data_IF_748041673780
#
_entry.id   IF_748041673780
#
_cell.length_a   1.000
_cell.length_b   1.000
_cell.length_c   1.000
_cell.angle_alpha   90.00
_cell.angle_beta   90.00
_cell.angle_gamma   90.00
#
_symmetry.space_group_name_H-M   'P 1'
#
loop_
_entity.id
_entity.type
_entity.pdbx_description
1 polymer ?
#
# COMPACT_ATOMS: atom_id res chain seq x y z
N UNK A 1 -27.56 10.71 -19.38
CA UNK A 1 -28.77 10.20 -17.91
C UNK A 1 -29.93 10.98 -18.29
N UNK A 2 -30.98 11.06 -18.44
CA UNK A 2 -32.12 11.43 -18.33
C UNK A 2 -32.68 12.16 -17.02
N UNK A 3 -32.74 13.78 -17.38
CA UNK A 3 -32.95 14.44 -15.98
C UNK A 3 -34.07 13.82 -15.34
N UNK A 4 -35.06 13.22 -16.09
CA UNK A 4 -35.97 12.48 -15.42
C UNK A 4 -35.84 11.45 -14.09
N UNK A 5 -34.84 10.68 -14.32
CA UNK A 5 -34.23 9.40 -13.72
C UNK A 5 -33.08 10.16 -12.79
N UNK A 6 -32.60 10.91 -12.71
CA UNK A 6 -31.59 11.54 -11.60
C UNK A 6 -32.65 11.97 -10.60
N UNK A 7 -33.65 12.60 -11.13
CA UNK A 7 -34.61 13.46 -10.01
C UNK A 7 -35.79 12.47 -8.91
N UNK A 8 -35.61 11.20 -9.88
CA UNK A 8 -35.99 9.86 -9.48
C UNK A 8 -35.67 9.48 -8.39
N UNK A 9 -34.11 9.49 -8.41
CA UNK A 9 -33.14 8.88 -7.76
C UNK A 9 -32.28 9.83 -6.33
N UNK A 10 -32.92 10.98 -6.95
CA UNK A 10 -32.21 12.48 -5.90
C UNK A 10 -33.51 12.19 -4.55
N UNK A 11 -35.08 12.04 -5.42
CA UNK A 11 -36.38 11.95 -4.64
C UNK A 11 -36.28 10.36 -3.52
N UNK A 12 -35.53 9.15 -4.20
CA UNK A 12 -35.36 8.31 -3.39
C UNK A 12 -34.19 8.21 -2.37
N UNK A 13 -33.44 9.36 -2.24
CA UNK A 13 -32.51 9.06 -1.80
C UNK A 13 -33.08 10.13 -0.33
N UNK A 14 -33.64 10.94 -0.84
CA UNK A 14 -34.58 11.84 0.54
C UNK A 14 -35.18 10.79 1.66
N UNK A 15 -36.04 10.03 0.61
CA UNK A 15 -36.69 8.83 1.29
C UNK A 15 -36.22 8.04 2.05
N UNK A 16 -34.89 7.63 1.89
CA UNK A 16 -34.10 6.51 2.20
C UNK A 16 -33.58 7.10 3.58
N UNK A 17 -33.20 8.69 3.27
CA UNK A 17 -33.06 8.78 5.03
C UNK A 17 -33.79 9.18 6.06
N UNK A 18 -34.76 9.74 5.83
CA UNK A 18 -36.12 9.04 6.71
C UNK A 18 -36.39 7.85 7.02
N UNK A 19 -35.97 6.78 6.14
CA UNK A 19 -36.45 5.31 6.78
C UNK A 19 -35.76 4.44 7.34
N UNK A 20 -36.31 3.73 8.76
CA UNK A 20 -35.54 2.48 9.05
C UNK A 20 -34.62 1.71 8.60
N UNK A 21 -33.39 1.83 8.51
CA UNK A 21 -32.16 1.29 7.94
C UNK A 21 -32.52 1.71 6.55
N UNK A 22 -32.88 2.34 6.04
CA UNK A 22 -32.83 2.63 4.37
C UNK A 22 -34.29 2.03 3.71
N UNK A 23 -34.29 1.24 4.51
CA UNK A 23 -36.05 0.57 3.79
C UNK A 23 -35.56 0.07 2.69
N UNK A 24 -36.34 -0.32 1.49
CA UNK A 24 -36.43 -1.12 -0.05
C UNK A 24 -35.73 0.02 -0.94
N UNK A 25 -35.26 1.55 -0.57
CA UNK A 25 -35.31 2.78 -1.00
C UNK A 25 -33.72 2.17 -1.94
N UNK A 26 -32.89 1.82 -1.64
CA UNK A 26 -31.20 1.31 -1.89
C UNK A 26 -31.67 0.31 -3.09
N UNK A 27 -32.74 -0.39 -2.87
CA UNK A 27 -33.16 -1.67 -4.48
C UNK A 27 -33.67 -1.06 -5.65
N UNK A 28 -34.50 0.05 -5.34
CA UNK A 28 -34.85 0.95 -6.32
C UNK A 28 -34.05 1.31 -7.02
N UNK A 29 -33.41 2.50 -5.82
CA UNK A 29 -32.13 3.30 -7.07
C UNK A 29 -31.20 2.82 -7.97
N UNK A 30 -30.85 1.15 -7.14
CA UNK A 30 -30.13 0.06 -8.13
C UNK A 30 -30.89 -0.29 -9.46
N UNK A 31 -32.36 -0.60 -8.81
CA UNK A 31 -33.28 -0.93 -10.18
C UNK A 31 -33.33 0.10 -11.25
N UNK A 32 -33.14 1.23 -10.74
CA UNK A 32 -33.03 2.57 -11.83
C UNK A 32 -32.06 2.51 -12.42
N UNK A 33 -30.92 2.52 -11.53
CA UNK A 33 -29.39 2.83 -12.18
C UNK A 33 -29.12 1.39 -12.94
N UNK A 34 -29.25 0.38 -13.36
CA UNK A 34 -29.48 -0.39 -14.04
C UNK A 34 -30.23 -0.77 -15.32
N UNK A 35 -30.83 0.22 -14.93
CA UNK A 35 -31.56 0.50 -16.41
C UNK A 35 -30.98 1.70 -17.66
N UNK A 36 -29.87 1.80 -17.20
CA UNK A 36 -29.26 3.11 -17.71
C UNK A 36 -27.49 2.45 -18.20
N UNK A 37 -27.73 2.76 -19.59
CA UNK A 37 -26.13 1.90 -20.58
C UNK A 37 -24.87 2.60 -19.07
N UNK A 38 -24.32 1.53 -19.42
CA UNK A 38 -23.05 1.64 -18.57
C UNK A 38 -22.15 2.68 -18.71
N UNK A 39 -21.83 3.01 -20.33
CA UNK A 39 -20.76 3.83 -20.46
C UNK A 39 -21.28 5.45 -19.97
N UNK A 40 -22.82 5.60 -21.01
CA UNK A 40 -23.52 6.63 -19.82
C UNK A 40 -23.46 7.04 -18.56
N UNK A 41 -23.60 5.72 -18.02
CA UNK A 41 -23.35 6.25 -16.31
C UNK A 41 -21.83 6.27 -16.01
N UNK A 42 -21.24 6.07 -16.60
CA UNK A 42 -19.82 6.28 -16.56
C UNK A 42 -19.33 7.93 -16.76
N UNK A 43 -20.19 8.11 -17.96
CA UNK A 43 -19.50 9.79 -18.16
C UNK A 43 -20.43 10.74 -17.65
N UNK A 44 -21.66 10.51 -16.58
CA UNK A 44 -21.79 10.93 -15.33
C UNK A 44 -21.60 11.27 -14.44
N UNK A 45 -20.97 9.63 -14.27
CA UNK A 45 -19.77 9.79 -12.62
C UNK A 45 -18.94 10.74 -12.90
N UNK A 46 -18.39 10.80 -13.74
CA UNK A 46 -16.96 11.74 -14.03
C UNK A 46 -17.38 12.74 -13.64
N UNK A 47 -18.28 13.54 -14.07
CA UNK A 47 -19.20 14.94 -14.11
C UNK A 47 -19.30 15.02 -13.00
N UNK A 48 -20.10 14.52 -11.99
CA UNK A 48 -20.63 14.57 -10.54
C UNK A 48 -19.85 14.96 -9.97
N UNK A 49 -20.70 16.14 -8.90
CA UNK A 49 -20.02 16.69 -7.81
C UNK A 49 -20.34 15.27 -6.32
N UNK A 50 -19.02 15.71 -5.33
CA UNK A 50 -19.04 14.56 -4.32
C UNK A 50 -20.53 14.81 -3.67
N UNK A 51 -21.14 13.52 -3.57
CA UNK A 51 -22.82 13.41 -3.67
C UNK A 51 -23.22 12.19 -3.57
N UNK A 52 -24.53 11.98 -2.27
CA UNK A 52 -25.15 10.69 -1.84
C UNK A 52 -25.35 9.89 -3.36
N UNK A 53 -25.24 10.56 -4.26
CA UNK A 53 -25.72 10.38 -5.65
C UNK A 53 -25.00 9.33 -6.40
N UNK A 54 -23.68 10.84 -6.46
CA UNK A 54 -22.20 9.94 -6.61
C UNK A 54 -21.71 8.51 -6.31
N UNK A 55 -22.11 8.30 -5.31
CA UNK A 55 -22.09 6.83 -4.04
C UNK A 55 -22.92 5.79 -4.97
N UNK A 56 -24.03 6.33 -4.53
CA UNK A 56 -24.78 4.90 -5.58
C UNK A 56 -24.79 4.24 -6.75
N UNK A 57 -24.24 5.74 -7.61
CA UNK A 57 -23.46 5.33 -9.06
C UNK A 57 -22.16 4.49 -8.99
N UNK A 58 -21.59 5.28 -8.20
CA UNK A 58 -20.15 4.60 -7.93
C UNK A 58 -20.76 3.10 -7.73
N UNK A 59 -21.07 2.55 -6.68
CA UNK A 59 -21.44 0.95 -6.34
C UNK A 59 -21.56 0.58 -7.69
N UNK A 60 -22.69 1.12 -7.94
CA UNK A 60 -23.77 0.50 -9.68
C UNK A 60 -22.64 0.22 -10.94
N UNK A 61 -21.38 1.20 -10.76
CA UNK A 61 -20.65 1.01 -11.95
C UNK A 61 -20.03 -0.37 -11.28
N UNK A 62 -19.16 0.07 -10.13
CA UNK A 62 -18.08 -1.13 -9.64
C UNK A 62 -18.75 -2.48 -9.60
N UNK A 63 -19.90 -2.68 -9.38
CA UNK A 63 -20.34 -3.96 -9.78
C UNK A 63 -21.04 -4.80 -11.17
N UNK A 64 -21.09 -3.83 -12.26
CA UNK A 64 -21.44 -3.52 -13.87
C UNK A 64 -19.72 -3.96 -14.32
N UNK A 65 -18.70 -2.66 -13.83
CA UNK A 65 -17.21 -2.79 -14.66
C UNK A 65 -16.93 -4.45 -14.76
N UNK A 66 -17.16 -5.39 -13.38
CA UNK A 66 -16.84 -6.32 -12.99
C UNK A 66 -17.01 -7.44 -13.67
N UNK A 67 -18.08 -7.16 -15.10
CA UNK A 67 -18.88 -8.26 -15.58
C UNK A 67 -18.99 -7.99 -17.07
N UNK A 68 -18.46 -6.94 -17.54
CA UNK A 68 -18.34 -6.39 -18.78
C UNK A 68 -16.94 -7.36 -19.70
N UNK A 69 -18.14 -7.67 -20.80
CA UNK A 69 -17.56 -8.99 -22.16
C UNK A 69 -16.50 -7.53 -22.95
N UNK A 70 -16.82 -6.61 -22.53
CA UNK A 70 -16.03 -5.30 -23.73
C UNK A 70 -14.86 -4.06 -22.83
N UNK A 71 -14.30 -5.22 -22.01
CA UNK A 71 -13.21 -4.40 -21.26
C UNK A 71 -12.25 -3.66 -21.71
N UNK A 72 -11.56 -4.13 -22.50
CA UNK A 72 -10.77 -3.58 -23.46
C UNK A 72 -11.23 -2.20 -24.05
N UNK A 73 -11.98 -2.51 -24.58
CA UNK A 73 -12.74 -1.04 -25.79
C UNK A 73 -13.43 0.08 -24.32
N UNK A 74 -13.68 -0.55 -23.20
CA UNK A 74 -13.92 0.40 -21.84
C UNK A 74 -12.38 0.83 -21.34
N UNK A 75 -11.60 -0.07 -21.41
CA UNK A 75 -10.39 0.91 -21.25
C UNK A 75 -9.65 1.43 -21.95
N UNK A 76 -9.94 1.16 -23.22
CA UNK A 76 -8.86 2.44 -24.18
C UNK A 76 -9.98 3.86 -24.24
N UNK A 77 -11.33 3.57 -23.95
CA UNK A 77 -11.88 4.86 -23.98
C UNK A 77 -11.96 5.67 -22.66
N UNK A 78 -11.67 5.19 -21.41
CA UNK A 78 -11.21 5.39 -20.38
C UNK A 78 -10.05 6.19 -20.52
N UNK A 79 -9.08 5.50 -21.02
CA UNK A 79 -7.62 6.34 -20.95
C UNK A 79 -7.80 7.60 -21.92
N UNK A 80 -8.42 7.72 -23.06
CA UNK A 80 -8.96 8.53 -23.92
C UNK A 80 -9.41 9.84 -22.82
N UNK A 81 -9.88 9.74 -22.14
CA UNK A 81 -10.77 10.52 -21.26
C UNK A 81 -9.73 11.14 -20.15
N UNK A 82 -8.71 10.14 -19.69
CA UNK A 82 -7.80 10.58 -18.89
C UNK A 82 -7.16 11.10 -19.07
N UNK A 83 -6.58 11.97 -20.55
CA UNK A 83 -5.71 12.35 -21.44
C UNK A 83 -5.53 14.14 -20.77
N UNK A 84 -7.19 13.82 -21.04
CA UNK A 84 -7.66 16.12 -20.61
C UNK A 84 -8.35 16.16 -19.70
N UNK A 85 -8.44 14.95 -18.69
CA UNK A 85 -9.11 14.90 -16.95
C UNK A 85 -8.08 15.74 -15.95
N UNK A 86 -9.46 16.61 -15.56
CA UNK A 86 -8.87 17.01 -14.30
C UNK A 86 -8.87 16.38 -12.89
N UNK A 87 -8.22 16.98 -11.62
CA UNK A 87 -7.45 15.92 -10.58
C UNK A 87 -8.45 14.90 -10.57
N UNK A 88 -10.02 15.21 -10.60
CA UNK A 88 -11.10 14.63 -9.68
C UNK A 88 -11.82 13.54 -11.02
N UNK A 89 -11.90 14.20 -12.26
CA UNK A 89 -11.89 12.98 -13.10
C UNK A 89 -10.58 11.82 -13.42
N UNK A 90 -9.82 12.58 -13.27
CA UNK A 90 -8.31 11.13 -13.50
C UNK A 90 -8.53 9.86 -11.73
N UNK A 91 -8.98 10.80 -10.81
CA UNK A 91 -9.27 9.63 -9.35
C UNK A 91 -10.18 8.92 -10.01
N UNK A 92 -10.98 8.80 -10.58
CA UNK A 92 -12.35 8.43 -10.93
C UNK A 92 -12.02 7.59 -11.84
N UNK A 93 -11.23 7.91 -12.46
CA UNK A 93 -11.21 7.30 -14.37
C UNK A 93 -10.09 5.85 -13.42
N UNK A 94 -8.85 6.51 -12.86
CA UNK A 94 -8.25 5.82 -12.51
C UNK A 94 -9.02 4.22 -11.19
N UNK A 95 -9.74 4.22 -10.68
CA UNK A 95 -10.37 3.47 -9.63
C UNK A 95 -11.00 2.49 -11.00
N UNK A 96 -11.81 3.41 -11.72
CA UNK A 96 -12.27 2.09 -13.18
C UNK A 96 -11.67 1.51 -13.83
N UNK A 97 -10.55 1.75 -14.28
CA UNK A 97 -8.92 1.06 -14.96
C UNK A 97 -8.98 0.00 -13.97
N UNK A 98 -8.72 0.76 -12.38
CA UNK A 98 -8.18 -0.87 -11.60
C UNK A 98 -8.98 -1.89 -11.60
N UNK A 99 -10.46 -1.22 -11.65
CA UNK A 99 -11.06 -2.40 -12.13
C UNK A 99 -11.34 -3.58 -12.99
N UNK A 100 -10.81 -2.48 -14.24
CA UNK A 100 -10.86 -3.29 -15.43
C UNK A 100 -9.28 -4.65 -15.64
N UNK A 101 -8.84 -4.28 -14.56
CA UNK A 101 -7.29 -4.92 -14.74
C UNK A 101 -7.32 -6.81 -14.77
N UNK A 102 -8.40 -6.75 -13.53
CA UNK A 102 -8.52 -8.27 -13.71
C UNK A 102 -8.91 -9.12 -14.86
N UNK A 103 -9.57 -8.35 -15.41
CA UNK A 103 -10.34 -8.69 -16.96
C UNK A 103 -9.79 -8.44 -17.94
N UNK A 104 -8.32 -7.88 -18.32
CA UNK A 104 -7.56 -7.81 -18.80
C UNK A 104 -6.17 -8.49 -19.66
N UNK A 105 -5.29 -8.55 -20.14
CA UNK A 105 -4.55 -9.23 -20.55
C UNK A 105 -3.32 -8.52 -19.45
N UNK A 106 -2.55 -9.21 -20.14
CA UNK A 106 -0.97 -8.09 -19.05
C UNK A 106 -0.70 -7.54 -19.76
N UNK A 107 -0.71 -6.71 -20.97
CA UNK A 107 -0.36 -5.67 -21.25
C UNK A 107 -0.76 -4.27 -20.69
N UNK A 108 -2.03 -4.89 -20.09
CA UNK A 108 -2.70 -3.28 -19.71
C UNK A 108 -2.44 -3.11 -18.39
N UNK A 109 -1.95 -3.91 -17.83
CA UNK A 109 -1.00 -3.91 -16.62
C UNK A 109 -0.04 -3.12 -16.25
N UNK A 110 0.92 -2.88 -17.69
CA UNK A 110 2.15 -2.41 -17.84
C UNK A 110 2.07 -1.17 -18.47
N UNK A 111 0.58 -0.94 -19.30
CA UNK A 111 0.31 0.25 -19.76
C UNK A 111 -0.09 1.32 -18.60
N UNK A 112 -1.38 0.44 -17.58
CA UNK A 112 -1.89 1.51 -16.39
C UNK A 112 -0.38 2.09 -15.47
N UNK A 113 0.39 0.80 -15.51
CA UNK A 113 1.61 1.31 -14.37
C UNK A 113 2.02 2.53 -14.74
N UNK A 114 2.37 2.36 -16.28
CA UNK A 114 3.68 3.34 -17.19
C UNK A 114 3.00 4.77 -16.70
N UNK A 115 1.45 4.76 -17.02
CA UNK A 115 0.72 5.90 -16.83
C UNK A 115 0.45 6.91 -15.75
N UNK A 116 0.21 6.16 -14.77
CA UNK A 116 0.08 6.38 -13.55
C UNK A 116 1.51 6.54 -12.71
N UNK A 117 2.44 5.65 -12.52
CA UNK A 117 3.97 5.59 -11.72
C UNK A 117 4.74 7.46 -12.30
N UNK A 118 4.61 7.21 -13.54
CA UNK A 118 4.78 8.40 -13.95
C UNK A 118 4.32 10.00 -13.46
N UNK A 119 3.21 9.88 -13.23
CA UNK A 119 2.14 10.73 -12.62
C UNK A 119 2.86 11.81 -11.73
N UNK A 120 2.38 13.52 -11.76
CA UNK A 120 3.07 14.34 -10.65
C UNK A 120 2.15 14.10 -9.64
N UNK A 121 0.73 13.20 -9.90
CA UNK A 121 -0.30 12.76 -8.08
C UNK A 121 0.21 11.64 -7.52
N UNK A 122 0.45 11.85 -6.04
CA UNK A 122 0.68 11.03 -5.34
C UNK A 122 -0.11 9.31 -5.23
N UNK A 123 -1.41 9.79 -5.31
CA UNK A 123 -2.29 9.00 -5.05
C UNK A 123 -1.99 8.19 -7.01
N UNK A 124 -1.88 8.82 -7.78
CA UNK A 124 -1.88 8.15 -8.80
C UNK A 124 -0.12 6.93 -8.93
N UNK A 125 0.24 7.30 -8.02
CA UNK A 125 1.78 6.30 -8.08
C UNK A 125 1.66 5.56 -7.58
N UNK A 126 1.04 6.17 -6.39
CA UNK A 126 0.77 4.46 -5.11
C UNK A 126 -0.45 3.34 -5.40
N UNK A 127 -1.12 4.01 -6.75
CA UNK A 127 -1.51 3.08 -7.36
C UNK A 127 -1.27 1.82 -8.07
N UNK A 128 -0.44 2.99 -9.12
CA UNK A 128 0.81 2.12 -10.19
C UNK A 128 1.74 0.87 -8.85
N UNK A 129 1.98 1.59 -8.26
CA UNK A 129 2.65 0.75 -6.92
C UNK A 129 1.92 -0.52 -6.57
N UNK A 130 0.69 -0.72 -6.39
CA UNK A 130 0.04 -1.54 -5.93
C UNK A 130 -0.22 -3.26 -6.61
N UNK A 131 0.06 -2.56 -7.89
CA UNK A 131 0.02 -3.37 -9.17
C UNK A 131 1.10 -4.23 -10.03
N UNK A 132 2.29 -2.95 -9.20
CA UNK A 132 3.95 -3.47 -9.41
C UNK A 132 4.52 -4.83 -9.59
N UNK A 133 3.71 -5.87 -8.54
CA UNK A 133 3.92 -7.52 -8.90
C UNK A 133 3.79 -7.78 -9.64
N UNK A 134 2.68 -7.40 -10.71
CA UNK A 134 2.20 -8.42 -12.02
C UNK A 134 3.14 -7.92 -13.00
N UNK A 135 3.73 -7.10 -13.14
CA UNK A 135 4.65 -6.78 -14.03
C UNK A 135 6.09 -6.85 -13.58
N UNK A 136 6.37 -7.17 -12.86
CA UNK A 136 7.95 -7.08 -11.50
C UNK A 136 8.74 -6.97 -12.78
N UNK A 137 10.08 -6.77 -12.93
CA UNK A 137 11.32 -6.93 -13.50
C UNK A 137 12.49 -6.58 -13.03
N UNK A 138 13.96 -6.88 -13.24
CA UNK A 138 14.77 -6.08 -13.19
C UNK A 138 15.01 -4.89 -12.82
N UNK A 139 14.90 -4.44 -14.21
CA UNK A 139 14.59 -2.77 -14.53
C UNK A 139 13.83 -2.08 -13.86
N UNK A 140 12.22 -2.55 -13.24
CA UNK A 140 11.50 -1.74 -12.61
C UNK A 140 12.05 -2.04 -10.80
N UNK A 141 13.04 -2.59 -10.62
CA UNK A 141 13.44 -3.26 -9.35
C UNK A 141 14.46 -1.85 -8.95
N UNK A 142 15.13 -1.40 -10.10
CA UNK A 142 16.19 -0.71 -10.46
C UNK A 142 15.40 0.69 -9.78
N UNK A 143 14.64 0.72 -11.30
CA UNK A 143 13.76 2.06 -10.99
C UNK A 143 13.16 2.35 -9.99
N UNK A 144 12.27 1.87 -9.32
CA UNK A 144 11.62 1.84 -7.92
C UNK A 144 12.65 2.77 -6.70
N UNK A 145 13.52 1.48 -7.08
CA UNK A 145 14.51 1.66 -5.87
C UNK A 145 15.96 3.02 -5.88
N UNK A 146 15.85 3.54 -7.14
CA UNK A 146 16.43 4.60 -7.15
C UNK A 146 15.48 6.03 -7.23
N UNK A 147 14.38 5.60 -7.13
CA UNK A 147 13.19 6.70 -7.13
C UNK A 147 13.11 6.73 -6.05
N UNK A 148 13.27 6.18 -4.88
CA UNK A 148 13.11 6.08 -3.48
C UNK A 148 14.49 6.69 -2.73
N UNK A 149 15.77 6.00 -3.44
CA UNK A 149 16.71 7.32 -2.86
C UNK A 149 16.97 8.73 -2.98
N UNK A 150 15.88 8.95 -4.58
CA UNK A 150 16.34 10.40 -4.82
C UNK A 150 15.15 11.31 -3.81
N UNK A 151 13.55 10.48 -4.00
CA UNK A 151 12.76 11.27 -3.30
C UNK A 151 12.21 11.20 -1.83
N UNK A 152 13.03 9.81 -1.28
CA UNK A 152 12.47 9.52 0.17
C UNK A 152 11.11 9.33 0.51
N UNK A 153 10.98 9.25 -0.41
CA UNK A 153 9.18 8.96 -0.36
C UNK A 153 9.01 7.36 0.24
N UNK A 154 8.56 7.20 1.32
CA UNK A 154 8.26 5.54 1.36
C UNK A 154 7.91 4.60 0.65
N UNK A 155 7.00 5.29 -0.14
CA UNK A 155 5.57 4.46 -1.07
C UNK A 155 6.82 3.75 -1.80
N UNK A 156 7.63 3.92 -2.70
CA UNK A 156 8.72 3.05 -3.44
C UNK A 156 9.42 2.44 -2.35
N UNK A 157 9.65 2.44 -1.42
CA UNK A 157 10.54 1.78 -0.21
C UNK A 157 9.61 0.35 -0.22
N UNK A 158 7.91 0.95 0.29
CA UNK A 158 7.46 -0.36 0.96
C UNK A 158 7.15 -1.47 -0.43
N UNK A 159 6.98 -0.15 -1.69
CA UNK A 159 6.78 -1.33 -2.77
C UNK A 159 7.88 -2.23 -3.17
N UNK A 160 8.80 -2.05 -3.21
CA UNK A 160 10.52 -2.51 -3.59
C UNK A 160 10.68 -3.88 -2.32
N UNK A 161 10.60 -3.53 -1.08
CA UNK A 161 10.62 -4.80 -0.13
C UNK A 161 9.74 -5.37 -0.02
N UNK A 162 8.24 -5.66 -0.92
CA UNK A 162 7.50 -6.76 -0.88
C UNK A 162 7.74 -7.42 -2.40
N UNK A 163 8.48 -6.99 -3.23
CA UNK A 163 8.32 -7.35 -4.44
C UNK A 163 10.03 -7.52 -4.80
N UNK A 164 11.04 -6.75 -4.48
CA UNK A 164 12.09 -6.02 -4.80
C UNK A 164 12.99 -7.74 -4.18
N UNK A 165 13.97 -7.88 -5.22
CA UNK A 165 15.41 -8.45 -4.79
C UNK A 165 15.90 -7.53 -3.72
N UNK A 166 15.71 -8.03 -2.18
CA UNK A 166 16.02 -7.03 -0.79
C UNK A 166 17.98 -6.89 -1.00
N UNK A 167 18.58 -7.79 -1.54
CA UNK A 167 19.94 -7.77 -1.38
C UNK A 167 20.58 -6.66 -2.34
N UNK A 168 19.50 -5.94 -3.64
CA UNK A 168 19.78 -4.88 -3.91
C UNK A 168 20.09 -3.36 -2.72
N UNK A 169 19.01 -3.79 -1.94
CA UNK A 169 19.32 -2.64 -0.49
C UNK A 169 20.59 -2.64 0.14
N UNK A 170 21.38 -3.52 -0.30
CA UNK A 170 22.69 -3.72 0.97
C UNK A 170 23.78 -2.59 0.74
N UNK A 171 24.28 -2.17 -0.52
CA UNK A 171 24.65 -1.15 -0.62
C UNK A 171 24.32 0.13 -0.38
N UNK A 172 22.99 0.40 0.08
CA UNK A 172 22.59 1.43 0.58
C UNK A 172 22.02 1.41 1.60
N UNK A 173 21.97 1.03 2.85
CA UNK A 173 21.34 0.35 3.54
C UNK A 173 21.62 1.55 4.61
N UNK A 174 22.77 2.37 4.72
CA UNK A 174 23.48 3.27 5.82
C UNK A 174 22.83 4.75 5.52
N UNK A 175 22.40 4.93 3.73
CA UNK A 175 21.86 5.90 3.44
C UNK A 175 19.97 6.00 3.57
N UNK A 176 19.60 4.44 3.45
CA UNK A 176 18.40 4.63 3.73
C UNK A 176 18.00 4.71 5.33
N UNK A 177 18.76 4.40 5.84
CA UNK A 177 18.81 4.52 7.30
C UNK A 177 18.81 6.22 7.87
N UNK A 178 19.57 6.70 7.21
CA UNK A 178 19.63 8.51 7.34
C UNK A 178 18.64 9.26 6.84
N UNK A 179 17.61 8.52 5.69
CA UNK A 179 16.39 9.20 5.28
C UNK A 179 15.42 8.75 6.49
N UNK A 180 15.46 8.38 7.57
CA UNK A 180 15.01 8.00 8.76
C UNK A 180 13.40 7.05 8.68
N UNK A 181 13.37 6.43 7.70
CA UNK A 181 11.88 5.83 7.44
C UNK A 181 11.38 5.29 8.79
N UNK A 182 10.31 4.97 8.88
CA UNK A 182 9.57 4.71 9.78
C UNK A 182 9.81 3.15 10.28
N UNK A 183 9.55 3.30 11.50
CA UNK A 183 10.04 2.06 12.05
C UNK A 183 9.12 1.11 11.79
N UNK A 184 8.59 1.27 11.42
CA UNK A 184 7.76 -0.07 10.41
C UNK A 184 8.27 -0.69 9.17
N UNK A 185 9.64 0.24 8.78
CA UNK A 185 9.67 -0.07 7.44
C UNK A 185 11.15 -0.66 7.91
N UNK A 186 11.58 0.01 8.86
CA UNK A 186 13.10 -0.51 9.52
C UNK A 186 12.86 -1.63 10.16
N UNK A 187 11.68 -2.10 10.44
CA UNK A 187 11.82 -3.84 11.15
C UNK A 187 11.55 -4.43 10.14
N UNK A 188 10.87 -4.11 9.39
CA UNK A 188 10.46 -5.01 7.57
C UNK A 188 11.99 -5.49 6.98
N UNK A 189 12.87 -4.46 6.70
CA UNK A 189 14.24 -4.34 6.17
C UNK A 189 14.66 -5.29 7.03
N UNK A 190 14.68 -5.59 8.50
CA UNK A 190 15.50 -6.41 9.57
C UNK A 190 15.35 -7.55 9.78
N UNK A 191 13.68 -7.73 9.34
CA UNK A 191 13.23 -9.54 9.06
C UNK A 191 13.74 -9.84 7.70
N UNK A 192 13.55 -9.20 6.70
CA UNK A 192 14.45 -9.51 5.22
C UNK A 192 15.55 -9.76 5.27
N UNK A 193 16.63 -9.14 5.58
CA UNK A 193 18.07 -8.95 5.93
C UNK A 193 18.82 -9.72 6.98
N UNK A 194 18.02 -10.47 7.77
CA UNK A 194 18.72 -10.67 9.17
C UNK A 194 19.17 -11.91 9.12
N UNK A 195 18.79 -12.65 8.37
CA UNK A 195 18.85 -13.75 8.23
C UNK A 195 20.42 -14.27 7.79
N UNK A 196 20.64 -13.59 6.81
CA UNK A 196 21.56 -14.07 5.70
C UNK A 196 22.65 -13.08 5.68
N UNK A 197 22.56 -11.63 6.38
CA UNK A 197 23.26 -10.10 5.63
C UNK A 197 23.14 -9.61 7.32
N UNK A 198 23.34 -10.33 8.27
CA UNK A 198 23.63 -9.46 9.94
C UNK A 198 24.48 -8.26 9.87
N UNK A 199 25.79 -9.16 9.50
CA UNK A 199 26.92 -8.12 9.37
C UNK A 199 27.00 -7.03 8.33
N UNK A 200 26.10 -6.83 7.25
CA UNK A 200 25.32 -5.38 6.67
C UNK A 200 24.29 -4.64 7.27
N UNK A 201 24.33 -5.18 8.93
CA UNK A 201 23.48 -4.07 9.40
C UNK A 201 24.23 -4.15 10.90
N UNK A 202 25.43 -4.33 11.15
CA UNK A 202 25.79 -3.76 12.45
C UNK A 202 25.93 -2.76 12.82
N UNK A 203 26.12 -1.88 11.91
CA UNK A 203 26.26 0.07 12.09
C UNK A 203 24.92 0.11 12.45
N UNK A 204 24.06 -0.41 12.35
CA UNK A 204 22.84 -0.09 13.49
C UNK A 204 22.87 -0.16 14.92
N UNK A 205 24.24 -1.02 15.52
CA UNK A 205 24.44 -0.97 16.61
C UNK A 205 24.43 0.05 17.63
N UNK A 206 25.37 0.96 16.65
CA UNK A 206 25.37 2.25 17.02
C UNK A 206 24.48 3.66 17.16
N UNK A 207 23.40 3.09 16.52
CA UNK A 207 22.22 4.34 16.37
C UNK A 207 20.91 3.80 16.61
N UNK A 208 20.78 2.48 16.86
CA UNK A 208 19.33 1.91 17.22
C UNK A 208 19.54 0.42 18.06
N UNK A 209 19.99 0.44 19.01
CA UNK A 209 21.02 -1.02 19.34
C UNK A 209 19.47 -1.77 19.91
N UNK A 210 18.32 -1.55 19.91
CA UNK A 210 17.29 -1.99 20.31
C UNK A 210 17.19 -2.94 18.96
N UNK A 211 17.31 -1.95 17.62
CA UNK A 211 16.90 -3.24 16.58
C UNK A 211 18.09 -4.01 16.10
N UNK A 212 19.15 -3.44 16.42
CA UNK A 212 20.41 -4.76 15.96
C UNK A 212 20.06 -5.67 16.97
N UNK A 213 19.56 -5.67 18.23
CA UNK A 213 19.50 -6.94 18.97
C UNK A 213 18.49 -8.11 18.35
N UNK A 214 16.99 -6.93 17.98
CA UNK A 214 16.29 -7.51 16.96
C UNK A 214 16.89 -8.39 15.86
N UNK A 215 17.84 -7.96 15.27
CA UNK A 215 18.45 -8.41 13.71
C UNK A 215 18.98 -9.62 13.92
N UNK A 216 19.98 -9.12 15.42
CA UNK A 216 20.53 -10.50 15.68
C UNK A 216 20.05 -11.74 16.23
N UNK A 217 19.16 -11.80 16.85
CA UNK A 217 17.96 -12.77 17.38
C UNK A 217 16.91 -13.07 16.24
N UNK A 218 17.06 -12.64 14.86
CA UNK A 218 16.82 -13.58 14.14
C UNK A 218 17.28 -13.71 12.61
N UNK A 219 19.16 -13.44 12.98
CA UNK A 219 20.37 -14.32 12.04
C UNK A 219 20.41 -15.63 12.33
N UNK A 220 20.89 -16.60 11.63
CA UNK A 220 21.56 -17.65 11.36
C UNK A 220 22.26 -17.68 12.61
N UNK A 221 23.02 -16.62 12.76
CA UNK A 221 24.90 -16.87 13.51
C UNK A 221 24.24 -16.78 14.83
N UNK A 222 25.13 -17.97 15.30
CA UNK A 222 25.50 -17.83 16.67
C UNK A 222 25.90 -16.40 17.32
N UNK A 223 25.75 -15.69 18.57
CA UNK A 223 26.02 -14.94 19.77
C UNK A 223 26.34 -15.65 20.77
N UNK A 224 27.46 -15.25 21.61
CA UNK A 224 28.33 -15.58 22.97
C UNK A 224 27.41 -14.43 23.19
N UNK A 225 26.92 -15.09 25.01
CA UNK A 225 26.17 -14.44 25.80
C UNK A 225 26.83 -12.58 26.00
N UNK A 226 28.47 -12.17 25.71
CA UNK A 226 28.82 -11.57 26.26
C UNK A 226 28.38 -10.30 25.30
N UNK A 227 28.92 -10.73 23.94
CA UNK A 227 28.07 -9.57 22.97
C UNK A 227 26.71 -9.54 22.85
N UNK A 228 25.83 -10.65 23.41
CA UNK A 228 23.97 -9.84 23.82
C UNK A 228 23.92 -8.87 25.06
N UNK A 229 25.01 -9.42 25.87
CA UNK A 229 24.82 -8.67 27.15
C UNK A 229 25.30 -7.18 26.63
N UNK A 230 26.41 -6.91 25.73
CA UNK A 230 27.01 -5.56 25.40
C UNK A 230 26.19 -5.29 24.71
N UNK A 231 25.05 -5.23 23.88
CA UNK A 231 24.06 -5.07 22.86
C UNK A 231 23.12 -4.56 24.05
N UNK A 232 22.76 -5.31 24.93
CA UNK A 232 21.69 -4.91 25.70
C UNK A 232 21.83 -3.87 26.51
N UNK A 233 23.35 -3.85 27.28
CA UNK A 233 23.47 -2.68 27.83
C UNK A 233 23.64 -0.73 26.61
N UNK A 234 23.66 -1.27 25.57
CA UNK A 234 23.91 -0.25 24.59
C UNK A 234 22.40 0.14 24.50
N UNK A 235 21.63 -0.36 25.09
CA UNK A 235 19.93 0.19 24.72
C UNK A 235 19.24 0.85 25.67
N UNK A 236 18.54 2.08 25.56
CA UNK A 236 18.13 2.83 26.14
C UNK A 236 17.32 2.81 27.41
N UNK A 237 16.95 2.11 28.56
CA UNK A 237 16.52 1.93 29.97
C UNK A 237 15.07 2.17 29.36
N UNK A 238 14.50 2.78 28.81
CA UNK A 238 13.15 3.04 28.30
C UNK A 238 12.62 2.06 26.94
N UNK A 239 13.45 1.63 26.20
CA UNK A 239 14.15 0.47 25.03
C UNK A 239 14.32 -0.88 25.52
N UNK A 240 14.62 -1.06 26.55
CA UNK A 240 15.09 -2.49 27.19
C UNK A 240 14.14 -3.73 27.39
N UNK A 241 12.63 -3.53 27.74
CA UNK A 241 11.74 -4.76 27.33
C UNK A 241 11.96 -5.01 26.17
N UNK A 242 12.50 -4.28 24.57
CA UNK A 242 12.10 -4.91 23.34
C UNK A 242 13.56 -5.65 23.74
N UNK A 243 14.26 -5.13 24.10
CA UNK A 243 15.75 -5.58 24.18
C UNK A 243 15.63 -7.43 24.52
N UNK A 244 15.09 -7.47 26.07
CA UNK A 244 14.22 -8.61 26.43
C UNK A 244 13.62 -9.18 25.78
N UNK A 245 12.92 -9.02 25.08
CA UNK A 245 11.83 -9.72 24.11
C UNK A 245 12.97 -10.44 22.99
N UNK A 246 13.64 -9.74 22.45
CA UNK A 246 14.59 -9.86 21.33
C UNK A 246 15.70 -11.14 21.89
N UNK A 247 15.72 -11.38 23.43
CA UNK A 247 16.93 -12.14 23.91
C UNK A 247 16.20 -13.57 24.28
N UNK A 248 14.36 -13.32 24.68
CA UNK A 248 13.68 -14.42 24.82
C UNK A 248 13.68 -15.13 23.58
N UNK A 249 13.62 -14.55 22.16
CA UNK A 249 13.21 -15.46 20.98
C UNK A 249 14.48 -16.17 20.81
N UNK A 250 15.59 -16.05 21.76
CA UNK A 250 16.93 -16.79 21.29
C UNK A 250 17.01 -18.04 22.52
N UNK A 251 16.20 -18.09 23.14
CA UNK A 251 16.02 -18.92 24.94
C UNK A 251 17.12 -18.49 25.25
N UNK A 252 17.55 -16.82 25.77
CA UNK A 252 18.49 -16.61 26.89
C UNK A 252 17.83 -16.26 27.97
N UNK A 253 17.46 -17.64 28.85
CA UNK A 253 16.76 -17.22 29.96
C UNK A 253 17.85 -16.44 31.06
N UNK A 254 19.13 -17.15 31.12
CA UNK A 254 19.80 -16.57 32.24
C UNK A 254 20.18 -14.83 31.95
N UNK A 255 20.44 -14.57 30.85
CA UNK A 255 20.29 -13.43 30.38
C UNK A 255 19.03 -11.98 30.79
N UNK A 256 17.98 -13.14 30.74
CA UNK A 256 16.66 -12.09 30.71
C UNK A 256 16.26 -12.23 32.27
N UNK A 257 16.51 -13.35 32.95
CA UNK A 257 16.06 -13.45 34.19
C UNK A 257 16.96 -11.80 35.15
N UNK A 258 18.03 -11.59 34.72
CA UNK A 258 19.28 -10.69 36.09
C UNK A 258 18.49 -9.17 35.53
N UNK A 259 17.92 -8.96 33.60
CA UNK A 259 17.10 -7.39 33.67
C UNK A 259 15.99 -7.81 34.00
N UNK A 260 15.57 -8.64 34.12
CA UNK A 260 13.59 -9.02 34.40
C UNK A 260 13.63 -8.61 36.06
N UNK A 261 14.77 -9.17 36.62
CA UNK A 261 14.44 -8.63 38.37
C UNK A 261 14.92 -7.02 38.66
N UNK A 262 15.57 -6.23 37.72
CA UNK A 262 15.23 -5.01 38.14
C UNK A 262 13.66 -4.00 37.83
N UNK A 263 12.88 -5.16 37.31
CA UNK A 263 11.98 -4.61 37.73
C UNK A 263 10.67 -5.03 38.31
N UNK A 264 10.87 -6.24 38.99
CA UNK A 264 10.15 -6.25 40.47
C UNK A 264 10.80 -6.47 41.85
N UNK A 265 11.91 -6.43 41.62
CA UNK A 265 12.72 -6.23 42.90
C UNK A 265 12.70 -4.20 43.07
#
# INVERSE_FOLDING_TARGET
MTDKKIEYIENLLIKRDDAFLGGSYNLIIHSILNTIDLAELIDFYLLLPDSELKKSIESNIYKRVGLTVKADGLYDRLYKLLQNANYNQRQRIRKILMLLLPLLDNIYRRDFFNNFYNSMYSNDISSALTICSEIWDTDLNTQILNDYLKTKKEMYLKAFLVHGEIENLLPHLKQIWKFEPTNYVKIDIIRKLSKKHIDKLEFIRNVEPEKYLLAMSLSDKEFDNESLIDCLNDIPEDLKPFGILSLSRMNKWELIEEEIKKYVC
#
